data_IF_976497386781
#
_entry.id   IF_976497386781
#
_cell.length_a   1.000
_cell.length_b   1.000
_cell.length_c   1.000
_cell.angle_alpha   90.00
_cell.angle_beta   90.00
_cell.angle_gamma   90.00
#
_symmetry.space_group_name_H-M   'P 1'
#
loop_
_entity.id
_entity.type
_entity.pdbx_description
1 polymer ?
#
# COMPACT_ATOMS: atom_id res chain seq x y z
N UNK A 1 -27.84 26.35 -13.97
CA UNK A 1 -26.95 26.33 -12.72
C UNK A 1 -26.03 25.63 -12.51
N UNK A 2 -24.74 25.84 -12.06
CA UNK A 2 -23.93 24.59 -11.50
C UNK A 2 -24.23 24.11 -10.22
N UNK A 3 -24.06 22.79 -10.35
CA UNK A 3 -24.43 22.34 -8.97
C UNK A 3 -23.58 22.38 -8.14
N UNK A 4 -23.47 22.81 -6.49
CA UNK A 4 -22.73 22.87 -5.45
C UNK A 4 -22.02 21.74 -5.04
N UNK A 5 -20.69 21.35 -4.81
CA UNK A 5 -20.71 19.94 -3.90
C UNK A 5 -21.18 20.08 -2.94
N UNK A 6 -21.58 19.19 -2.24
CA UNK A 6 -22.23 18.83 -1.06
C UNK A 6 -21.83 19.22 0.37
N UNK A 7 -22.33 19.82 1.18
CA UNK A 7 -21.64 20.20 2.22
C UNK A 7 -22.22 19.18 3.71
N UNK A 8 -21.91 18.18 3.67
CA UNK A 8 -22.30 17.45 4.82
C UNK A 8 -22.59 18.27 6.49
N UNK A 9 -23.85 17.85 6.99
CA UNK A 9 -24.22 18.20 8.57
C UNK A 9 -23.07 17.54 9.03
N UNK A 10 -22.67 17.71 10.48
CA UNK A 10 -22.12 17.63 11.50
C UNK A 10 -22.73 15.97 11.85
N UNK A 11 -23.98 15.79 11.69
CA UNK A 11 -24.81 14.28 12.09
C UNK A 11 -24.23 13.89 10.63
N UNK A 12 -24.56 14.46 9.71
CA UNK A 12 -24.26 12.85 8.70
C UNK A 12 -22.85 12.88 8.62
N UNK A 13 -21.93 13.61 8.92
CA UNK A 13 -20.78 13.21 9.16
C UNK A 13 -20.33 12.51 10.27
N UNK A 14 -21.02 12.33 11.51
CA UNK A 14 -21.10 11.67 12.43
C UNK A 14 -21.74 10.42 12.00
N UNK A 15 -22.36 10.16 11.44
CA UNK A 15 -23.10 8.84 11.09
C UNK A 15 -22.39 7.91 10.20
N UNK A 16 -21.73 8.68 9.09
CA UNK A 16 -21.40 7.90 7.65
C UNK A 16 -19.66 7.60 8.48
N UNK A 17 -18.92 7.96 9.55
CA UNK A 17 -17.85 7.94 10.20
C UNK A 17 -17.71 6.78 11.18
N UNK A 18 -19.38 7.02 11.49
CA UNK A 18 -19.17 5.50 12.77
C UNK A 18 -19.50 3.91 11.44
N UNK A 19 -20.35 4.09 10.43
CA UNK A 19 -20.69 2.77 10.02
C UNK A 19 -19.51 2.94 9.16
N UNK A 20 -18.52 3.72 8.64
CA UNK A 20 -17.16 3.88 8.12
C UNK A 20 -16.33 2.53 8.70
N UNK A 21 -16.51 2.95 9.90
CA UNK A 21 -15.53 2.46 11.22
C UNK A 21 -16.24 1.21 11.89
N UNK A 22 -17.64 1.04 11.62
CA UNK A 22 -17.93 -0.57 11.75
C UNK A 22 -17.85 -1.72 10.74
N UNK A 23 -17.61 -1.19 9.40
CA UNK A 23 -17.39 -2.05 8.52
C UNK A 23 -15.59 -2.10 8.59
N UNK A 24 -14.98 -1.32 8.96
CA UNK A 24 -13.61 -1.57 9.24
C UNK A 24 -13.21 -2.66 10.17
N UNK A 25 -14.26 -2.44 11.37
CA UNK A 25 -14.00 -3.60 12.67
C UNK A 25 -14.39 -5.22 11.80
N UNK A 26 -15.88 -4.88 11.01
CA UNK A 26 -16.32 -6.30 10.74
C UNK A 26 -15.53 -6.97 9.71
N UNK A 27 -14.27 -6.16 8.89
CA UNK A 27 -13.60 -6.63 7.77
C UNK A 27 -12.13 -7.11 8.61
N UNK A 28 -12.00 -6.34 9.61
CA UNK A 28 -10.38 -6.90 10.68
C UNK A 28 -10.48 -7.79 11.38
N UNK A 29 -12.23 -8.43 11.38
CA UNK A 29 -12.49 -9.31 12.32
C UNK A 29 -13.11 -10.85 11.68
N UNK A 30 -13.20 -10.41 10.37
CA UNK A 30 -13.61 -11.27 9.55
C UNK A 30 -12.34 -12.33 9.34
N UNK A 31 -12.88 -13.76 9.70
CA UNK A 31 -12.28 -14.98 9.74
C UNK A 31 -11.52 -15.39 7.83
N UNK A 32 -10.45 -15.05 7.69
CA UNK A 32 -9.59 -15.77 6.31
C UNK A 32 -8.67 -16.33 6.15
N UNK A 33 -8.47 -17.01 5.08
CA UNK A 33 -7.54 -17.80 4.99
C UNK A 33 -6.30 -17.08 4.77
N UNK A 34 -6.02 -15.96 4.64
CA UNK A 34 -5.12 -14.99 4.40
C UNK A 34 -3.81 -15.22 5.45
N UNK A 35 -4.10 -15.12 6.62
CA UNK A 35 -2.95 -15.53 7.53
C UNK A 35 -2.62 -17.56 7.58
N UNK A 36 -3.18 -18.37 6.64
CA UNK A 36 -2.71 -19.55 6.74
C UNK A 36 -2.11 -19.55 5.65
N UNK A 37 -2.45 -18.86 4.50
CA UNK A 37 -2.22 -18.71 2.88
C UNK A 37 -0.58 -18.66 2.76
N UNK A 38 -0.61 -17.00 4.21
CA UNK A 38 0.85 -16.65 3.88
C UNK A 38 1.64 -17.23 4.77
N UNK A 39 1.22 -18.10 5.65
CA UNK A 39 1.91 -18.65 6.65
C UNK A 39 2.97 -19.95 6.11
N UNK A 40 1.80 -21.00 4.83
CA UNK A 40 2.10 -21.80 4.64
C UNK A 40 3.28 -21.36 3.35
N UNK A 41 3.15 -20.14 2.71
CA UNK A 41 3.91 -19.69 1.41
C UNK A 41 5.47 -19.03 2.35
N UNK A 42 5.33 -18.64 3.27
CA UNK A 42 6.57 -18.59 4.29
C UNK A 42 7.25 -19.63 4.48
N UNK A 43 7.06 -20.65 5.01
CA UNK A 43 6.95 -22.19 5.61
C UNK A 43 7.66 -22.57 4.31
N UNK A 44 6.95 -23.04 3.09
CA UNK A 44 7.61 -23.28 1.83
C UNK A 44 8.87 -22.92 1.74
N UNK A 45 8.92 -21.40 1.43
CA UNK A 45 10.22 -20.78 1.23
C UNK A 45 11.74 -21.00 2.58
N UNK A 46 11.35 -20.96 3.40
CA UNK A 46 12.22 -21.29 4.33
C UNK A 46 12.83 -22.55 4.08
N UNK A 47 11.79 -23.72 4.41
CA UNK A 47 11.96 -25.04 4.38
C UNK A 47 13.06 -25.36 3.00
N UNK A 48 12.96 -25.06 1.48
CA UNK A 48 13.58 -24.65 0.24
C UNK A 48 14.65 -23.76 1.30
N UNK A 49 14.86 -22.68 1.73
CA UNK A 49 16.40 -22.31 1.69
C UNK A 49 17.26 -22.96 2.80
N UNK A 50 16.39 -23.59 3.64
CA UNK A 50 16.84 -24.43 4.58
C UNK A 50 17.43 -25.95 3.90
N UNK A 51 17.00 -26.12 2.78
CA UNK A 51 17.41 -27.32 2.58
C UNK A 51 18.70 -27.15 1.56
N UNK A 52 18.73 -26.03 0.66
CA UNK A 52 19.70 -25.13 -0.11
C UNK A 52 21.01 -24.90 0.51
N UNK A 53 20.74 -24.12 1.83
CA UNK A 53 21.90 -24.04 2.87
C UNK A 53 22.34 -25.06 3.92
N UNK A 54 22.22 -26.37 3.68
CA UNK A 54 22.26 -27.14 4.91
C UNK A 54 21.89 -26.93 5.79
N UNK A 55 20.45 -26.31 6.07
CA UNK A 55 19.55 -25.87 7.25
C UNK A 55 20.57 -24.95 8.33
N UNK A 56 21.24 -24.51 7.61
CA UNK A 56 22.53 -22.77 7.98
C UNK A 56 23.06 -23.48 9.01
N UNK A 57 24.00 -24.89 8.27
CA UNK A 57 24.83 -25.26 8.79
C UNK A 57 26.19 -24.42 8.37
N UNK A 58 26.89 -23.45 8.93
CA UNK A 58 27.88 -22.75 8.88
C UNK A 58 28.89 -23.48 7.69
N UNK A 59 29.32 -24.85 7.85
CA UNK A 59 30.28 -25.48 6.75
C UNK A 59 29.70 -25.77 5.82
N UNK A 60 28.45 -25.88 5.55
CA UNK A 60 27.56 -26.41 4.65
C UNK A 60 27.07 -25.24 3.67
N UNK A 61 27.82 -23.94 3.94
CA UNK A 61 27.45 -22.79 3.47
C UNK A 61 28.27 -22.38 2.01
N UNK A 62 27.49 -22.49 0.93
CA UNK A 62 28.77 -22.54 -0.14
C UNK A 62 28.38 -20.94 -1.24
N UNK A 63 29.38 -20.27 -1.73
CA UNK A 63 28.71 -19.25 -2.34
C UNK A 63 27.83 -20.22 -3.86
N UNK A 64 28.01 -21.36 -4.20
CA UNK A 64 27.05 -21.64 -5.23
C UNK A 64 25.56 -22.02 -4.76
N UNK A 65 25.72 -22.43 -3.74
CA UNK A 65 24.52 -22.66 -2.82
C UNK A 65 23.65 -21.18 -2.51
N UNK A 66 24.21 -20.38 -2.05
CA UNK A 66 23.73 -18.92 -2.05
C UNK A 66 23.09 -18.38 -3.25
N UNK A 67 24.13 -18.70 -4.44
CA UNK A 67 23.68 -18.23 -5.89
C UNK A 67 22.42 -19.43 -6.59
N UNK A 68 22.38 -20.23 -6.52
CA UNK A 68 21.15 -20.93 -6.46
C UNK A 68 20.16 -20.66 -5.27
N UNK A 69 20.05 -20.57 -4.20
CA UNK A 69 19.27 -19.93 -3.12
C UNK A 69 18.47 -18.19 -3.77
N UNK A 70 18.96 -17.46 -4.29
CA UNK A 70 19.15 -16.13 -4.56
C UNK A 70 18.58 -16.37 -6.12
N UNK A 71 19.18 -17.31 -7.68
CA UNK A 71 18.11 -17.90 -8.76
C UNK A 71 16.72 -18.57 -7.98
N UNK A 72 16.51 -18.99 -7.23
CA UNK A 72 15.32 -19.23 -6.92
C UNK A 72 14.42 -18.13 -6.38
N UNK A 73 14.74 -17.05 -6.18
CA UNK A 73 14.27 -15.99 -5.76
C UNK A 73 14.05 -15.91 -4.11
N UNK A 74 14.86 -16.82 -3.35
CA UNK A 74 14.57 -16.89 -2.17
C UNK A 74 15.62 -15.45 -0.86
N UNK A 75 16.12 -14.74 -2.17
CA UNK A 75 16.63 -13.13 -1.10
C UNK A 75 15.80 -12.79 -0.39
N UNK A 76 14.24 -12.63 -0.43
CA UNK A 76 13.67 -12.34 0.84
C UNK A 76 13.98 -13.15 2.29
N UNK A 77 14.10 -14.52 1.71
CA UNK A 77 13.99 -15.27 2.90
C UNK A 77 15.01 -15.32 3.63
N UNK A 78 16.23 -15.23 2.78
CA UNK A 78 17.90 -14.51 3.53
C UNK A 78 17.90 -13.42 4.33
N UNK A 79 17.44 -12.69 3.85
CA UNK A 79 17.33 -11.26 4.87
C UNK A 79 16.40 -11.68 6.21
N UNK A 80 15.63 -11.92 6.27
CA UNK A 80 14.70 -12.74 7.24
C UNK A 80 15.48 -13.35 7.88
N UNK A 81 16.55 -14.10 7.91
CA UNK A 81 17.54 -14.33 8.64
C UNK A 81 17.97 -13.29 9.48
N UNK A 82 18.17 -12.45 9.43
CA UNK A 82 19.10 -11.28 10.08
C UNK A 82 18.06 -10.89 11.43
N UNK A 83 18.18 -10.73 12.40
CA UNK A 83 17.85 -10.22 13.27
C UNK A 83 17.90 -8.90 13.79
N UNK A 84 17.60 -7.72 13.63
CA UNK A 84 16.21 -7.71 13.12
C UNK A 84 16.14 -7.77 11.54
N UNK A 85 15.29 -7.96 10.77
CA UNK A 85 15.30 -8.42 9.52
C UNK A 85 15.61 -7.30 8.77
N UNK A 86 16.75 -6.89 7.27
CA UNK A 86 16.97 -6.11 6.73
C UNK A 86 16.24 -6.19 5.40
N UNK A 87 15.53 -4.77 5.18
CA UNK A 87 14.97 -4.30 3.95
C UNK A 87 15.93 -4.10 2.72
N UNK A 88 15.37 -4.63 1.34
CA UNK A 88 15.88 -4.35 0.67
C UNK A 88 16.83 -3.17 0.14
N UNK A 89 16.47 -2.48 0.28
CA UNK A 89 17.70 -1.55 0.20
C UNK A 89 18.28 -0.75 1.37
N UNK A 90 17.96 -0.97 2.72
CA UNK A 90 19.27 -0.67 3.58
C UNK A 90 20.34 -1.78 3.52
N UNK A 91 19.79 -3.11 2.63
CA UNK A 91 20.72 -4.30 2.50
C UNK A 91 21.62 -3.90 1.57
N UNK A 92 21.37 -3.59 0.20
CA UNK A 92 21.50 -2.72 -1.15
C UNK A 92 22.94 -1.52 -0.32
N UNK A 93 22.73 -0.83 0.69
CA UNK A 93 23.28 0.47 0.97
C UNK A 93 24.71 -0.26 2.19
N UNK A 94 23.90 -1.01 2.87
CA UNK A 94 25.31 -1.86 3.90
C UNK A 94 26.14 -2.57 3.30
N UNK A 95 25.89 -3.45 2.02
CA UNK A 95 26.65 -4.46 1.56
C UNK A 95 27.49 -3.95 0.25
N UNK A 96 27.49 -2.23 -0.39
CA UNK A 96 27.76 -2.08 -0.93
C UNK A 96 28.30 -2.28 -2.22
N UNK A 97 26.81 -2.48 -2.66
CA UNK A 97 27.02 -3.24 -4.22
C UNK A 97 25.55 -2.54 -4.59
N UNK A 98 25.91 -2.55 -6.39
CA UNK A 98 24.85 -1.58 -6.86
C UNK A 98 23.79 -2.05 -7.42
N UNK A 99 23.55 -3.57 -7.51
CA UNK A 99 21.79 -4.18 -7.18
C UNK A 99 21.89 -5.44 -6.59
N UNK A 100 20.52 -5.55 -5.79
CA UNK A 100 20.44 -7.02 -4.99
C UNK A 100 19.04 -7.49 -6.09
N UNK A 101 19.14 -6.85 -7.30
CA UNK A 101 18.32 -7.58 -8.43
C UNK A 101 18.79 -9.10 -8.54
N UNK A 102 17.50 -10.22 -7.82
CA UNK A 102 18.70 -11.49 -8.69
C UNK A 102 19.19 -12.21 -10.05
N UNK A 103 18.49 -11.38 -10.77
CA UNK A 103 19.52 -11.92 -12.17
C UNK A 103 20.33 -10.80 -12.42
N UNK A 104 20.58 -10.14 -11.62
CA UNK A 104 22.03 -9.30 -11.18
C UNK A 104 23.13 -9.78 -10.11
N UNK A 105 22.83 -10.42 -9.10
CA UNK A 105 23.57 -11.26 -8.13
C UNK A 105 24.13 -12.36 -8.08
N UNK A 106 22.93 -13.07 -9.25
CA UNK A 106 23.14 -15.09 -9.29
C UNK A 106 24.50 -14.79 -10.36
N UNK A 107 24.99 -13.53 -11.08
CA UNK A 107 26.19 -13.72 -12.28
C UNK A 107 27.17 -12.50 -10.92
N UNK A 108 26.83 -12.30 -9.99
CA UNK A 108 28.32 -11.36 -9.31
C UNK A 108 28.76 -11.88 -8.28
N UNK A 109 29.41 -12.81 -7.94
CA UNK A 109 29.57 -13.69 -7.10
C UNK A 109 30.27 -12.87 -6.08
N UNK A 110 31.10 -12.04 -6.09
CA UNK A 110 31.09 -11.18 -5.13
C UNK A 110 30.36 -9.81 -4.77
N UNK A 111 29.64 -9.84 -5.11
CA UNK A 111 28.55 -8.60 -4.62
C UNK A 111 27.83 -9.97 -3.96
N UNK A 112 26.97 -11.47 -4.45
CA UNK A 112 26.56 -12.26 -3.54
C UNK A 112 26.93 -11.89 -2.32
N UNK A 113 28.79 -12.30 -2.03
CA UNK A 113 29.12 -12.76 -0.66
C UNK A 113 28.66 -11.61 -0.20
N UNK A 114 29.49 -10.27 -0.43
CA UNK A 114 29.00 -9.37 0.29
C UNK A 114 28.08 -8.60 0.63
N UNK A 115 26.20 -9.05 0.00
CA UNK A 115 25.14 -9.48 0.55
C UNK A 115 24.96 -10.22 1.89
N UNK A 116 25.66 -11.51 1.45
CA UNK A 116 25.30 -12.69 2.47
C UNK A 116 26.21 -12.25 3.63
N UNK A 117 27.58 -11.72 3.73
CA UNK A 117 28.27 -11.46 4.47
C UNK A 117 27.93 -10.48 5.71
N UNK A 118 27.19 -9.52 5.39
CA UNK A 118 26.41 -8.48 5.94
C UNK A 118 25.06 -9.35 6.79
N UNK A 119 24.17 -10.28 6.10
CA UNK A 119 23.40 -11.13 6.69
C UNK A 119 23.91 -12.20 7.86
N UNK A 120 24.90 -12.69 7.69
CA UNK A 120 25.77 -13.30 8.69
C UNK A 120 25.80 -12.98 9.94
N UNK A 121 26.83 -11.36 9.58
CA UNK A 121 27.35 -10.66 10.37
C UNK A 121 25.66 -10.20 11.64
N UNK A 122 24.63 -10.71 11.25
CA UNK A 122 23.53 -10.09 11.72
C UNK A 122 22.60 -11.07 11.91
N UNK A 123 23.00 -12.40 12.06
CA UNK A 123 22.32 -13.22 12.38
C UNK A 123 21.60 -13.35 13.24
N UNK A 124 19.89 -13.98 13.32
CA UNK A 124 19.45 -13.61 14.59
C UNK A 124 20.09 -14.74 15.38
N UNK A 125 20.99 -14.54 16.81
CA UNK A 125 21.07 -16.16 17.22
C UNK A 125 20.15 -16.55 18.16
N UNK A 126 18.74 -16.13 18.31
CA UNK A 126 17.67 -16.19 19.17
C UNK A 126 16.71 -17.71 18.22
N UNK A 127 16.99 -17.05 16.96
CA UNK A 127 16.59 -18.40 15.99
C UNK A 127 17.41 -19.06 15.13
N UNK A 128 19.09 -18.84 15.19
CA UNK A 128 19.99 -19.58 14.70
C UNK A 128 20.87 -19.64 15.59
N UNK A 129 20.83 -19.94 16.99
CA UNK A 129 21.86 -20.34 17.90
C UNK A 129 23.41 -21.24 17.03
N UNK A 130 23.10 -22.20 16.61
CA UNK A 130 23.90 -22.71 16.01
C UNK A 130 25.04 -22.53 14.94
N UNK A 131 24.76 -21.04 14.46
CA UNK A 131 25.56 -20.54 13.42
C UNK A 131 26.66 -19.65 14.46
N UNK A 132 26.67 -19.11 15.02
CA UNK A 132 27.85 -18.85 16.21
C UNK A 132 28.72 -20.09 16.43
N UNK A 133 28.05 -21.18 16.99
CA UNK A 133 28.35 -22.18 17.35
C UNK A 133 29.34 -23.16 16.39
N UNK A 134 29.20 -22.61 15.21
CA UNK A 134 29.41 -22.92 14.27
C UNK A 134 29.57 -24.76 13.87
N UNK A 135 28.48 -25.01 14.61
CA UNK A 135 27.64 -26.53 15.02
C UNK A 135 26.46 -27.11 13.45
N UNK A 136 26.35 -27.68 13.43
CA UNK A 136 25.00 -28.62 12.52
C UNK A 136 23.79 -28.42 13.70
N UNK A 137 22.52 -27.42 13.51
CA UNK A 137 21.10 -27.71 14.21
C UNK A 137 20.97 -29.06 14.59
N UNK A 138 19.96 -29.49 15.65
CA UNK A 138 19.24 -29.83 16.33
C UNK A 138 17.78 -30.37 15.15
N UNK A 139 17.20 -31.40 14.87
CA UNK A 139 15.89 -31.19 14.83
C UNK A 139 14.91 -30.40 15.24
N UNK A 140 14.71 -30.19 16.69
CA UNK A 140 14.03 -29.22 17.18
C UNK A 140 14.72 -27.64 17.03
N UNK A 141 15.97 -27.23 17.00
CA UNK A 141 16.28 -26.67 16.49
C UNK A 141 15.77 -25.87 14.98
N UNK A 142 15.93 -26.67 14.21
CA UNK A 142 15.41 -26.87 12.84
C UNK A 142 14.10 -26.67 12.95
N UNK A 143 13.17 -27.02 13.32
CA UNK A 143 11.93 -26.74 13.01
C UNK A 143 11.54 -25.22 14.44
N UNK A 144 12.27 -24.96 15.51
CA UNK A 144 11.59 -24.07 15.80
C UNK A 144 11.90 -23.06 15.12
N UNK A 145 13.52 -22.71 14.15
CA UNK A 145 13.81 -21.92 13.91
C UNK A 145 12.50 -21.56 12.50
N UNK A 146 12.70 -22.38 11.62
CA UNK A 146 11.23 -22.85 10.46
C UNK A 146 10.33 -21.91 11.08
N UNK A 147 9.55 -22.48 12.13
CA UNK A 147 8.26 -21.93 12.70
C UNK A 147 8.82 -20.57 12.62
N UNK A 148 9.26 -19.68 13.77
CA UNK A 148 9.50 -18.59 14.14
C UNK A 148 9.68 -17.24 12.79
N UNK A 149 10.61 -17.64 11.50
CA UNK A 149 10.87 -17.72 10.84
C UNK A 149 9.63 -17.03 9.57
N UNK A 150 8.88 -18.44 9.62
CA UNK A 150 7.90 -18.02 9.07
C UNK A 150 6.38 -17.14 9.37
N UNK A 151 6.54 -17.59 10.66
CA UNK A 151 5.44 -16.62 11.23
C UNK A 151 6.04 -15.03 11.01
N UNK A 152 6.94 -14.83 11.49
CA UNK A 152 7.68 -13.43 11.26
C UNK A 152 7.74 -13.34 9.68
N UNK A 153 7.56 -13.78 8.36
CA UNK A 153 7.08 -13.07 7.32
C UNK A 153 6.09 -13.52 7.13
N UNK A 154 5.65 -14.01 7.47
CA UNK A 154 3.60 -14.14 7.07
C UNK A 154 3.20 -13.04 8.13
N UNK A 155 3.69 -12.87 9.24
CA UNK A 155 3.22 -11.32 10.09
C UNK A 155 3.23 -10.02 9.47
N UNK A 156 4.79 -9.89 8.80
CA UNK A 156 5.14 -8.79 7.99
C UNK A 156 4.19 -8.60 6.75
N UNK A 157 4.04 -10.04 5.75
CA UNK A 157 3.15 -9.81 4.44
C UNK A 157 2.05 -9.59 4.69
N UNK A 158 1.37 -9.75 5.99
CA UNK A 158 -0.12 -9.83 6.29
C UNK A 158 -0.56 -7.98 6.72
N UNK A 159 0.70 -7.55 7.52
CA UNK A 159 0.68 -6.03 7.80
C UNK A 159 0.66 -5.18 6.48
N UNK A 160 1.69 -5.61 5.46
CA UNK A 160 1.94 -4.84 4.20
C UNK A 160 0.78 -5.06 3.22
N UNK A 161 -0.08 -6.21 3.35
CA UNK A 161 -1.69 -6.38 2.32
C UNK A 161 -2.40 -5.70 3.00
N UNK A 162 -2.50 -5.64 4.24
CA UNK A 162 -3.62 -5.06 4.87
C UNK A 162 -3.21 -3.32 4.76
N UNK A 163 -2.26 -2.97 4.40
CA UNK A 163 -1.96 -1.43 4.18
C UNK A 163 -1.91 -1.20 2.49
N UNK A 164 -1.92 -2.19 1.85
CA UNK A 164 -2.02 -1.66 0.55
C UNK A 164 -3.50 -2.21 0.00
N UNK A 165 -4.51 -3.06 0.27
CA UNK A 165 -5.45 -3.51 -0.15
C UNK A 165 -6.45 -2.53 0.41
N UNK A 166 -6.53 -2.06 1.33
CA UNK A 166 -7.01 -0.66 2.11
C UNK A 166 -7.19 0.32 0.69
N UNK A 167 -6.27 0.80 0.22
CA UNK A 167 -5.54 2.17 -0.41
C UNK A 167 -6.29 1.63 -2.15
N UNK A 168 -5.88 0.06 -2.53
CA UNK A 168 -6.15 -0.04 -4.28
C UNK A 168 -7.35 -0.80 -4.27
N UNK A 169 -8.22 -1.15 -3.13
CA UNK A 169 -9.25 -1.45 -2.93
C UNK A 169 -10.34 -0.22 -3.51
N UNK A 170 -10.28 0.82 -2.50
CA UNK A 170 -10.71 1.89 -2.20
C UNK A 170 -10.91 2.51 -4.11
N UNK A 171 -9.55 2.90 -4.49
CA UNK A 171 -9.33 3.69 -5.67
C UNK A 171 -10.22 2.34 -7.17
N UNK A 172 -10.07 1.64 -7.18
CA UNK A 172 -10.96 0.05 -7.63
C UNK A 172 -12.30 0.65 -7.51
N UNK A 173 -12.90 0.75 -6.36
CA UNK A 173 -14.02 0.46 -5.94
C UNK A 173 -14.46 2.15 -6.58
N UNK A 174 -14.04 3.29 -6.41
CA UNK A 174 -14.29 4.42 -7.14
C UNK A 174 -14.26 4.22 -8.68
N UNK A 175 -13.22 3.97 -9.20
CA UNK A 175 -13.35 3.69 -10.54
C UNK A 175 -14.13 2.44 -11.39
N UNK A 176 -14.89 1.20 -10.82
CA UNK A 176 -15.84 0.67 -10.64
C UNK A 176 -17.13 0.86 -10.48
N UNK A 177 -17.40 1.91 -9.68
CA UNK A 177 -18.50 3.06 -9.74
C UNK A 177 -19.19 3.93 -10.95
N UNK A 178 -17.93 4.60 -11.15
CA UNK A 178 -17.26 5.47 -12.19
C UNK A 178 -17.78 4.84 -13.83
N UNK A 179 -17.54 3.24 -14.07
CA UNK A 179 -17.79 2.44 -14.85
C UNK A 179 -19.45 2.41 -14.87
N UNK A 180 -20.11 2.23 -13.93
CA UNK A 180 -21.44 1.26 -13.60
C UNK A 180 -22.21 2.67 -13.77
N UNK A 181 -21.80 4.11 -14.04
CA UNK A 181 -22.52 5.11 -14.11
C UNK A 181 -22.04 5.09 -15.89
N UNK A 182 -21.19 4.77 -16.90
CA UNK A 182 -21.10 4.23 -17.76
C UNK A 182 -20.25 5.73 -18.77
N UNK A 183 -19.27 5.98 -17.09
CA UNK A 183 -18.09 6.81 -17.84
C UNK A 183 -17.06 5.74 -18.30
N UNK A 184 -16.12 6.03 -19.02
CA UNK A 184 -15.07 5.53 -19.74
C UNK A 184 -14.08 5.69 -18.89
N UNK A 185 -12.50 5.04 -18.82
CA UNK A 185 -11.79 5.39 -18.64
C UNK A 185 -10.37 5.79 -19.93
N UNK A 186 -9.87 7.10 -19.77
CA UNK A 186 -9.22 7.48 -20.64
C UNK A 186 -7.80 7.31 -20.23
N UNK A 187 -7.01 7.75 -21.61
CA UNK A 187 -5.38 7.38 -20.62
C UNK A 187 -5.20 8.18 -19.76
N UNK A 188 -4.35 8.27 -18.86
CA UNK A 188 -3.39 9.19 -18.10
C UNK A 188 -2.66 9.88 -18.97
N UNK A 189 -2.94 11.74 -18.41
CA UNK A 189 -2.14 12.46 -19.16
C UNK A 189 -1.36 13.44 -18.20
N UNK A 190 -0.75 14.07 -18.05
CA UNK A 190 -0.45 15.24 -17.57
C UNK A 190 -1.63 16.60 -17.50
N UNK A 191 -2.55 17.12 -16.60
CA UNK A 191 -3.65 17.54 -16.82
C UNK A 191 -3.04 18.83 -16.37
N UNK A 192 -2.21 19.75 -16.89
CA UNK A 192 -1.70 21.41 -16.43
C UNK A 192 -3.00 22.41 -17.02
N UNK A 193 -3.54 22.17 -17.53
CA UNK A 193 -4.90 23.18 -17.98
C UNK A 193 -6.39 21.94 -18.04
N UNK A 194 -7.34 22.50 -17.91
CA UNK A 194 -8.97 22.11 -17.55
C UNK A 194 -9.24 20.92 -18.94
N UNK A 195 -8.58 21.47 -19.98
CA UNK A 195 -9.09 21.13 -21.38
C UNK A 195 -8.00 19.91 -21.87
N UNK A 196 -6.89 19.38 -21.29
CA UNK A 196 -6.19 18.27 -21.14
C UNK A 196 -7.04 17.23 -20.19
N UNK A 197 -7.88 17.35 -19.33
CA UNK A 197 -8.79 16.24 -18.92
C UNK A 197 -9.04 15.49 -19.20
N UNK A 198 -9.65 14.35 -18.62
CA UNK A 198 -10.78 13.51 -19.25
C UNK A 198 -11.64 14.44 -19.94
N UNK A 199 -12.58 13.95 -21.30
CA UNK A 199 -13.54 14.73 -21.43
C UNK A 199 -14.90 14.22 -21.05
N UNK A 200 -16.26 14.49 -21.83
CA UNK A 200 -17.82 14.27 -21.36
C UNK A 200 -17.43 12.67 -21.37
N UNK A 201 -18.29 12.24 -20.28
CA UNK A 201 -18.56 10.63 -19.87
C UNK A 201 -17.39 10.00 -19.89
N UNK A 202 -15.85 10.83 -19.37
CA UNK A 202 -14.37 10.51 -18.90
C UNK A 202 -14.33 10.25 -17.63
N UNK A 203 -13.20 9.34 -17.01
CA UNK A 203 -12.58 9.66 -15.77
C UNK A 203 -11.21 9.45 -16.45
N UNK A 204 -10.08 9.27 -15.99
CA UNK A 204 -8.79 9.03 -16.25
C UNK A 204 -8.51 8.51 -14.57
N UNK A 205 -7.29 7.20 -14.42
CA UNK A 205 -7.08 6.85 -13.07
C UNK A 205 -5.73 7.77 -12.58
N UNK A 206 -4.65 7.70 -11.83
CA UNK A 206 -4.12 8.47 -11.28
C UNK A 206 -2.97 8.66 -12.16
N UNK A 207 -3.61 10.44 -12.09
CA UNK A 207 -2.69 11.13 -13.14
C UNK A 207 -2.36 12.56 -12.58
N UNK A 208 -1.38 13.22 -12.54
CA UNK A 208 -1.06 14.47 -12.36
C UNK A 208 -1.80 15.96 -12.89
N UNK A 209 -2.36 16.85 -11.57
CA UNK A 209 -3.15 17.79 -11.63
C UNK A 209 -2.81 18.77 -11.28
N UNK A 210 -1.90 19.73 -12.30
CA UNK A 210 -1.01 20.82 -12.07
C UNK A 210 0.32 20.14 -11.45
N UNK A 211 0.53 20.50 -10.30
CA UNK A 211 2.08 20.19 -9.11
C UNK A 211 1.44 19.08 -8.28
N UNK A 212 0.33 18.71 -8.66
CA UNK A 212 -0.14 17.45 -7.37
C UNK A 212 -0.53 16.50 -8.23
N UNK A 213 -0.43 15.34 -7.50
CA UNK A 213 -1.39 14.06 -8.34
C UNK A 213 -2.66 13.78 -7.58
N UNK A 214 -3.45 13.47 -8.50
CA UNK A 214 -5.08 12.67 -7.88
C UNK A 214 -5.01 11.55 -7.95
N UNK A 215 -5.57 10.62 -7.53
CA UNK A 215 -6.38 9.26 -7.42
C UNK A 215 -6.96 8.85 -8.87
N UNK A 216 -7.78 9.76 -8.79
CA UNK A 216 -8.88 9.53 -9.93
C UNK A 216 -9.28 11.00 -10.45
N UNK A 217 -9.62 11.52 -11.78
CA UNK A 217 -9.98 12.81 -11.93
C UNK A 217 -10.74 12.42 -13.21
N UNK A 218 -12.31 12.95 -12.95
CA UNK A 218 -13.52 12.85 -13.29
C UNK A 218 -14.26 14.23 -14.01
N UNK A 219 -14.51 13.83 -15.65
CA UNK A 219 -15.42 14.86 -15.96
C UNK A 219 -16.64 15.25 -15.72
N UNK A 220 -17.40 16.13 -14.69
CA UNK A 220 -18.60 16.17 -14.53
C UNK A 220 -19.60 16.77 -15.87
N UNK A 221 -21.03 16.55 -15.70
CA UNK A 221 -21.60 17.18 -16.84
C UNK A 221 -21.80 18.25 -17.19
N UNK A 222 -21.46 19.69 -16.15
CA UNK A 222 -20.85 20.93 -16.25
C UNK A 222 -20.02 21.13 -16.71
N UNK A 223 -18.87 20.09 -17.31
CA UNK A 223 -17.09 20.32 -17.68
C UNK A 223 -16.42 20.63 -16.59
N UNK A 224 -16.50 21.11 -15.24
CA UNK A 224 -15.81 20.51 -14.46
C UNK A 224 -15.28 19.75 -13.96
N UNK A 225 -13.64 19.30 -13.36
CA UNK A 225 -13.02 17.97 -13.00
C UNK A 225 -13.38 18.62 -11.94
N UNK A 226 -13.98 17.29 -11.35
CA UNK A 226 -13.89 16.38 -10.13
C UNK A 226 -12.54 15.60 -9.50
N UNK A 227 -11.62 16.18 -8.93
CA UNK A 227 -10.23 15.39 -8.49
C UNK A 227 -10.33 14.64 -7.19
N UNK A 228 -10.54 13.30 -6.64
CA UNK A 228 -10.65 12.68 -6.14
C UNK A 228 -9.48 11.82 -5.37
N UNK A 229 -9.42 12.01 -4.19
CA UNK A 229 -8.44 11.76 -3.61
C UNK A 229 -8.98 10.16 -2.72
N UNK A 230 -8.05 9.04 -3.32
CA UNK A 230 -8.62 7.89 -2.04
C UNK A 230 -8.40 7.61 -0.89
N UNK A 231 -8.78 8.59 0.50
CA UNK A 231 -8.07 8.27 1.48
C UNK A 231 -8.89 7.01 2.45
N UNK A 232 -7.67 6.00 2.80
CA UNK A 232 -8.07 5.14 3.98
C UNK A 232 -7.68 5.18 5.20
N UNK A 233 -8.02 5.22 6.17
CA UNK A 233 -7.32 5.57 7.76
C UNK A 233 -7.91 4.24 8.43
N UNK A 234 -6.85 3.55 9.22
CA UNK A 234 -7.35 3.00 10.37
C UNK A 234 -7.18 3.34 11.53
N UNK A 235 -7.50 4.61 11.83
CA UNK A 235 -7.28 5.00 13.03
C UNK A 235 -7.49 6.93 13.00
N UNK A 236 -8.46 7.14 13.75
CA UNK A 236 -8.58 8.79 13.92
C UNK A 236 -7.56 9.69 14.34
N UNK A 237 -6.37 9.01 14.24
CA UNK A 237 -4.99 9.67 14.59
C UNK A 237 -4.31 9.62 13.23
N UNK A 238 -4.31 8.95 12.80
CA UNK A 238 -3.85 8.51 11.11
C UNK A 238 -4.74 9.22 10.04
N UNK A 239 -5.97 9.92 10.42
CA UNK A 239 -6.73 10.57 9.78
C UNK A 239 -6.06 12.04 9.33
N UNK A 240 -5.79 12.74 10.39
CA UNK A 240 -5.23 14.04 10.38
C UNK A 240 -4.21 13.97 9.05
N UNK A 241 -3.02 13.29 8.69
CA UNK A 241 -2.19 13.14 8.21
C UNK A 241 -2.74 12.97 6.69
N UNK A 242 -3.41 12.09 6.97
CA UNK A 242 -4.12 11.11 5.57
C UNK A 242 -5.52 12.22 4.39
N UNK A 243 -5.96 12.72 5.75
CA UNK A 243 -7.26 13.89 5.06
C UNK A 243 -6.74 15.21 5.07
N UNK A 244 -6.53 15.78 6.44
CA UNK A 244 -6.54 17.44 6.66
C UNK A 244 -4.94 17.79 5.92
N UNK A 245 -3.84 17.23 6.28
CA UNK A 245 -1.88 17.21 5.86
C UNK A 245 -2.03 16.79 4.48
N UNK A 246 -2.85 16.34 3.85
CA UNK A 246 -2.60 15.99 2.54
C UNK A 246 -3.71 16.15 1.43
N UNK A 247 -5.08 15.41 1.55
CA UNK A 247 -6.24 15.82 0.42
C UNK A 247 -6.72 17.06 0.74
N UNK A 248 -6.62 17.60 1.78
CA UNK A 248 -7.29 18.98 1.80
C UNK A 248 -6.30 19.58 1.51
N UNK A 249 -4.61 20.08 1.32
CA UNK A 249 -3.95 20.70 1.22
C UNK A 249 -3.74 20.57 -0.37
N UNK A 250 -4.46 19.42 -1.27
CA UNK A 250 -3.94 18.87 -2.10
C UNK A 250 -5.44 20.07 -2.80
N UNK A 251 -6.76 20.07 -2.28
CA UNK A 251 -7.33 20.53 -2.29
C UNK A 251 -7.52 21.96 -2.70
N UNK A 252 -7.14 22.63 -1.55
CA UNK A 252 -6.82 24.24 -1.22
C UNK A 252 -5.64 24.62 -2.60
N UNK A 253 -4.75 23.70 -2.92
CA UNK A 253 -3.89 23.85 -4.01
C UNK A 253 -5.03 23.51 -5.17
N UNK A 254 -5.27 22.99 -5.58
CA UNK A 254 -6.26 22.57 -6.92
C UNK A 254 -7.60 23.74 -7.24
N UNK A 255 -7.57 24.53 -5.97
CA UNK A 255 -9.06 25.38 -5.77
C UNK A 255 -8.18 27.05 -6.52
N UNK A 256 -7.07 27.10 -5.69
CA UNK A 256 -5.85 28.24 -6.19
C UNK A 256 -5.77 27.90 -8.07
N UNK A 257 -5.18 26.74 -8.23
CA UNK A 257 -4.43 26.50 -8.78
C UNK A 257 -5.52 26.88 -10.59
N UNK A 258 -6.57 26.26 -9.98
CA UNK A 258 -7.79 25.62 -11.64
C UNK A 258 -8.91 27.23 -11.11
N UNK A 259 -9.11 27.65 -10.07
CA UNK A 259 -10.55 28.13 -9.72
C UNK A 259 -11.39 27.50 -9.42
N UNK A 260 -12.46 28.28 -8.25
CA UNK A 260 -13.11 27.40 -7.84
C UNK A 260 -14.61 26.62 -8.53
N UNK A 261 -14.57 27.49 -10.31
CA UNK A 261 -15.46 27.55 -11.10
C UNK A 261 -14.94 26.22 -11.86
N UNK A 262 -13.89 25.94 -11.67
CA UNK A 262 -13.56 24.62 -12.53
C UNK A 262 -13.08 23.42 -11.97
N UNK A 263 -12.84 23.38 -11.08
CA UNK A 263 -12.58 22.09 -10.11
C UNK A 263 -13.18 21.57 -9.00
N UNK A 264 -13.72 20.89 -8.54
CA UNK A 264 -14.32 20.22 -7.66
C UNK A 264 -13.32 19.35 -6.68
N UNK A 265 -12.82 19.78 -5.90
CA UNK A 265 -11.56 18.55 -5.21
C UNK A 265 -12.60 17.60 -4.43
N UNK A 266 -12.06 16.36 -4.14
CA UNK A 266 -13.21 15.32 -3.40
C UNK A 266 -12.11 14.20 -2.96
N UNK A 267 -12.82 13.46 -1.73
CA UNK A 267 -12.12 12.12 -1.42
C UNK A 267 -13.17 11.61 -1.39
N UNK A 268 -12.59 10.00 -1.36
CA UNK A 268 -13.36 8.84 -1.13
C UNK A 268 -12.83 7.83 -0.16
N UNK A 269 -13.46 8.28 1.11
CA UNK A 269 -12.95 7.78 2.51
C UNK A 269 -13.35 6.31 2.66
N UNK A 270 -12.53 5.92 3.41
CA UNK A 270 -12.62 4.42 4.24
C UNK A 270 -12.30 4.53 5.83
N UNK A 271 -12.83 3.84 6.39
CA UNK A 271 -12.17 3.44 7.61
C UNK A 271 -12.39 4.63 8.92
N UNK A 272 -11.68 5.02 9.87
CA UNK A 272 -11.83 5.71 11.09
C UNK A 272 -11.01 6.88 10.70
N UNK A 273 -12.36 7.98 11.13
CA UNK A 273 -12.12 9.06 10.92
C UNK A 273 -12.74 10.33 12.08
N UNK A 274 -12.24 11.24 12.96
CA UNK A 274 -12.62 11.96 13.65
C UNK A 274 -13.95 13.21 12.98
N UNK A 275 -15.32 13.28 13.56
CA UNK A 275 -16.03 14.57 12.91
C UNK A 275 -15.03 16.08 12.85
N UNK A 276 -14.72 16.18 13.63
CA UNK A 276 -14.13 17.34 13.78
C UNK A 276 -13.09 17.85 12.10
N UNK A 277 -11.92 16.40 12.01
CA UNK A 277 -11.34 16.17 10.89
C UNK A 277 -11.90 16.11 9.70
N UNK A 278 -13.13 15.87 9.42
CA UNK A 278 -14.18 15.79 8.24
C UNK A 278 -14.62 17.44 8.13
N UNK A 279 -14.93 18.19 9.38
CA UNK A 279 -15.71 19.09 9.00
C UNK A 279 -14.20 20.55 8.91
N UNK A 280 -13.30 20.13 9.33
CA UNK A 280 -11.88 21.01 8.89
C UNK A 280 -11.45 20.44 7.41
N UNK A 281 -12.02 19.93 6.72
CA UNK A 281 -11.39 19.09 5.51
C UNK A 281 -12.30 19.40 4.51
N UNK A 282 -13.62 19.71 4.88
CA UNK A 282 -14.78 20.32 4.32
C UNK A 282 -14.88 22.00 3.98
N UNK A 283 -14.75 22.48 4.85
CA UNK A 283 -14.44 23.92 5.00
C UNK A 283 -13.18 24.46 4.40
N UNK A 284 -11.86 23.78 3.71
CA UNK A 284 -11.16 23.93 2.92
C UNK A 284 -11.38 23.70 1.67
N UNK A 285 -12.93 23.11 1.60
CA UNK A 285 -13.29 23.07 0.18
C UNK A 285 -12.79 21.68 -0.39
N UNK A 286 -12.67 20.39 0.49
CA UNK A 286 -12.90 19.27 -0.25
C UNK A 286 -14.03 18.77 -0.06
N UNK A 287 -14.67 18.37 -0.92
CA UNK A 287 -16.09 17.60 -0.86
C UNK A 287 -15.95 16.19 -0.28
N UNK A 288 -16.96 15.37 0.87
CA UNK A 288 -16.39 14.18 1.05
C UNK A 288 -17.26 13.43 0.36
N UNK A 289 -16.84 11.49 -0.12
CA UNK A 289 -18.24 10.99 -0.05
C UNK A 289 -17.19 9.56 0.50
N UNK A 290 -18.28 8.65 0.87
CA UNK A 290 -17.75 7.21 1.74
C UNK A 290 -17.83 6.33 0.67
N UNK A 291 -16.95 5.59 0.84
CA UNK A 291 -16.80 4.08 -0.28
C UNK A 291 -18.22 3.34 0.05
N UNK A 292 -18.64 3.20 1.42
CA UNK A 292 -19.63 2.05 1.94
C UNK A 292 -21.36 3.07 1.32
N UNK A 293 -20.93 4.60 0.45
CA UNK A 293 -22.36 4.81 0.11
C UNK A 293 -21.97 5.30 -0.89
N UNK A 294 -21.64 4.71 -1.76
CA UNK A 294 -20.92 5.77 -3.21
C UNK A 294 -22.12 6.24 -4.36
N UNK A 295 -23.29 6.17 -4.06
CA UNK A 295 -24.49 6.91 -4.46
C UNK A 295 -24.86 8.42 -4.32
N UNK A 296 -24.07 8.19 -3.05
CA UNK A 296 -23.91 10.05 -2.95
C UNK A 296 -23.23 10.89 -3.99
N UNK A 297 -22.29 9.99 -4.34
CA UNK A 297 -21.35 10.60 -5.41
C UNK A 297 -21.55 10.56 -6.75
N UNK A 298 -22.50 9.50 -6.72
CA UNK A 298 -22.73 9.44 -8.28
C UNK A 298 -23.96 10.42 -8.68
N UNK A 299 -25.14 10.71 -7.51
CA UNK A 299 -26.08 11.73 -7.10
C UNK A 299 -25.55 12.99 -7.39
N UNK A 300 -24.23 13.38 -6.87
CA UNK A 300 -23.49 14.89 -6.87
C UNK A 300 -23.46 15.04 -8.62
N UNK A 301 -22.68 14.08 -9.06
CA UNK A 301 -22.56 13.76 -10.59
C UNK A 301 -23.37 13.93 -11.29
N UNK A 302 -24.70 13.54 -11.36
CA UNK A 302 -25.19 13.49 -11.95
C UNK A 302 -26.52 14.83 -12.11
N UNK A 303 -26.48 15.47 -10.53
CA UNK A 303 -26.66 17.17 -10.24
C UNK A 303 -26.30 18.02 -10.94
N UNK A 304 -25.19 17.46 -11.73
CA UNK A 304 -24.26 18.56 -12.50
C UNK A 304 -24.74 18.62 -14.59
N UNK A 305 -25.59 17.56 -14.36
CA UNK A 305 -26.34 17.94 -16.20
C UNK A 305 -26.77 19.15 -16.38
#
# INVERSE_FOLDING_TARGET
>A
MTSAPPKWTTAELAEDASNSAALFRAERLAVTDSWETHYKKARAKFEQLFNKLSDLNPIGITDDNLAEAYGLGLGEALRYLAGPPISDDDLQVIADVNSIAPGVLKKDAAALRKVFGVIERVIDPHRFPWMEAGVAPTDQQREAALLASSVLLAAQRIATERRNEGKDTQETKVKDYLRSLGFEEAPTVAINTIVKGPQAMQFCAECQLGERKADVVVRLHDTRLMAIECKVSNSATNSVKRLNNDAAVKAEYWLKQFGTAQVVPAAGLAGVFKVLNLEQAQSRGLSLFWSHDLDKLGAFIDSTK
#
